data_IF_767395299405
#
_entry.id   IF_767395299405
#
_cell.length_a   1.000
_cell.length_b   1.000
_cell.length_c   1.000
_cell.angle_alpha   90.00
_cell.angle_beta   90.00
_cell.angle_gamma   90.00
#
_symmetry.space_group_name_H-M   'P 1'
#
loop_
_entity.id
_entity.type
_entity.pdbx_description
1 polymer ?
#
# COMPACT_ATOMS: atom_id res chain seq x y z
N UNK A 1 26.77 -55.32 -2.12
CA UNK A 1 26.24 -54.35 -1.25
C UNK A 1 26.80 -53.14 -1.69
N UNK A 2 25.71 -52.50 -2.28
CA UNK A 2 26.69 -50.84 -2.91
C UNK A 2 25.75 -49.78 -2.07
N UNK A 3 27.03 -49.05 -1.71
CA UNK A 3 26.40 -48.02 -0.01
C UNK A 3 25.79 -46.96 -0.89
N UNK A 4 25.19 -46.35 -0.11
CA UNK A 4 24.22 -44.71 0.72
C UNK A 4 24.81 -43.86 -0.25
N UNK A 5 24.41 -43.30 -1.62
CA UNK A 5 24.93 -42.25 -2.24
C UNK A 5 23.57 -41.26 -2.15
N UNK A 6 24.00 -40.09 -0.79
CA UNK A 6 23.50 -39.27 -0.11
C UNK A 6 23.16 -38.16 -1.46
N UNK A 7 21.90 -38.34 -1.80
CA UNK A 7 21.35 -37.52 -2.92
C UNK A 7 21.60 -35.66 -2.95
N UNK A 8 23.13 -35.53 -3.23
CA UNK A 8 23.16 -34.14 -3.36
C UNK A 8 22.70 -33.17 -4.18
N UNK A 9 21.09 -33.02 -4.43
CA UNK A 9 20.42 -32.12 -5.20
C UNK A 9 19.36 -31.48 -4.18
N UNK A 10 19.43 -31.54 -2.98
CA UNK A 10 18.31 -30.47 -2.56
C UNK A 10 18.79 -30.11 -0.78
N UNK A 11 20.11 -29.41 -1.24
CA UNK A 11 20.26 -28.88 -0.08
C UNK A 11 20.82 -27.17 -0.98
N UNK A 12 21.02 -27.48 -2.55
CA UNK A 12 21.16 -26.21 -3.04
C UNK A 12 20.05 -24.74 -3.32
N UNK A 13 18.28 -25.43 -3.17
CA UNK A 13 17.99 -24.57 -3.10
C UNK A 13 16.97 -23.66 -1.98
N UNK A 14 17.56 -24.39 -0.51
CA UNK A 14 17.20 -23.57 0.50
C UNK A 14 18.00 -21.85 0.65
N UNK A 15 19.19 -22.14 0.41
CA UNK A 15 20.35 -21.16 0.47
C UNK A 15 20.00 -19.60 -0.37
N UNK A 16 19.14 -19.61 -1.15
CA UNK A 16 18.83 -18.83 -2.46
C UNK A 16 17.55 -17.93 -1.72
N UNK A 17 17.11 -18.62 -1.45
CA UNK A 17 15.59 -17.62 -0.98
C UNK A 17 15.85 -16.89 0.35
N UNK A 18 16.91 -16.73 1.13
CA UNK A 18 16.87 -15.77 2.16
C UNK A 18 18.02 -14.48 1.68
N UNK A 19 18.57 -14.53 0.49
CA UNK A 19 19.16 -13.49 -0.05
C UNK A 19 18.80 -12.18 -0.86
N UNK A 20 17.13 -12.46 -1.22
CA UNK A 20 16.17 -11.55 -1.84
C UNK A 20 15.37 -10.25 -0.75
N UNK A 21 15.30 -11.09 0.68
CA UNK A 21 14.91 -10.26 1.70
C UNK A 21 15.10 -9.93 2.13
N UNK A 22 17.10 -9.09 2.03
CA UNK A 22 17.70 -8.89 3.04
C UNK A 22 18.34 -7.17 2.81
N UNK A 23 17.50 -6.48 2.37
CA UNK A 23 17.45 -5.12 2.60
C UNK A 23 16.28 -4.00 3.17
N UNK A 24 15.20 -4.44 3.37
CA UNK A 24 14.06 -3.49 4.23
C UNK A 24 14.83 -2.97 5.49
N UNK A 25 15.89 -2.71 5.34
CA UNK A 25 16.52 -1.85 6.00
C UNK A 25 15.43 -0.38 7.08
N UNK A 26 14.58 -0.44 7.79
CA UNK A 26 14.27 0.70 8.27
C UNK A 26 14.23 1.79 8.44
N UNK A 27 14.35 2.78 7.10
CA UNK A 27 14.54 4.13 7.69
C UNK A 27 13.27 4.86 7.73
N UNK A 28 12.99 5.02 8.85
CA UNK A 28 11.93 5.69 8.90
C UNK A 28 12.74 6.91 9.76
N UNK A 29 14.00 7.70 9.11
CA UNK A 29 14.49 8.89 9.87
C UNK A 29 13.53 10.21 9.14
N UNK A 30 12.75 10.61 10.40
CA UNK A 30 11.84 11.55 10.38
C UNK A 30 12.86 13.27 9.93
N UNK A 31 12.51 13.76 8.37
CA UNK A 31 12.84 15.06 7.98
C UNK A 31 11.58 15.84 7.54
N UNK A 32 11.17 16.43 8.82
CA UNK A 32 10.01 17.94 8.41
C UNK A 32 11.04 18.93 8.20
N UNK A 33 11.23 19.19 6.21
CA UNK A 33 11.79 20.52 5.84
C UNK A 33 11.63 20.42 4.29
N UNK A 34 11.16 19.43 3.53
CA UNK A 34 11.07 19.07 2.49
C UNK A 34 11.15 18.11 1.96
N UNK A 35 10.25 17.33 1.44
CA UNK A 35 9.87 15.79 1.73
C UNK A 35 11.14 15.18 0.07
N UNK A 36 11.78 14.59 0.76
CA UNK A 36 12.88 13.92 0.02
C UNK A 36 11.90 13.09 -1.32
N UNK A 37 12.87 12.77 -2.22
CA UNK A 37 11.78 12.45 -3.61
C UNK A 37 11.74 11.04 -3.50
N UNK A 38 12.10 10.20 -2.60
CA UNK A 38 12.25 8.68 -1.95
C UNK A 38 10.25 8.45 -1.25
N UNK A 39 10.07 10.02 -0.88
CA UNK A 39 8.59 9.89 0.28
C UNK A 39 7.33 9.63 -0.39
N UNK A 40 7.64 9.80 -2.11
CA UNK A 40 6.59 9.42 -3.09
C UNK A 40 6.15 8.14 -2.93
N UNK A 41 7.32 7.08 -3.81
CA UNK A 41 7.17 6.31 -4.08
C UNK A 41 7.01 5.19 -2.99
N UNK A 42 7.03 5.82 -1.33
CA UNK A 42 6.77 5.28 -0.21
C UNK A 42 5.39 5.27 0.23
N UNK A 43 4.62 6.60 -0.36
CA UNK A 43 3.48 6.50 0.04
C UNK A 43 2.11 5.53 -0.96
N UNK A 44 2.86 5.87 -2.12
CA UNK A 44 2.36 5.40 -3.51
C UNK A 44 2.13 3.64 -3.41
N UNK A 45 3.32 2.98 -2.78
CA UNK A 45 3.49 1.90 -2.56
C UNK A 45 2.75 1.34 -0.97
N UNK A 46 2.41 2.28 -0.21
CA UNK A 46 1.87 2.27 1.22
C UNK A 46 0.19 2.01 0.95
N UNK A 47 0.30 3.06 -0.21
CA UNK A 47 -1.45 3.16 -0.85
C UNK A 47 -1.89 1.87 -1.35
N UNK A 48 -0.90 0.98 -2.52
CA UNK A 48 -1.36 -0.17 -3.09
C UNK A 48 -1.32 -1.36 -1.81
N UNK A 49 -0.58 -1.16 -1.08
CA UNK A 49 -0.18 -2.32 0.22
C UNK A 49 -1.31 -2.97 0.89
N UNK A 50 -2.20 -1.35 1.20
CA UNK A 50 -3.08 -1.29 2.30
C UNK A 50 -4.57 -1.03 1.45
N UNK A 51 -4.49 -0.56 0.31
CA UNK A 51 -6.12 -0.54 -0.27
C UNK A 51 -6.28 -1.63 -1.60
N UNK A 52 -4.82 -1.35 -2.07
CA UNK A 52 -4.75 -2.50 -3.33
C UNK A 52 -5.19 -1.37 -4.35
N UNK A 53 -4.95 -0.24 -4.22
CA UNK A 53 -4.77 1.31 -4.96
C UNK A 53 -3.36 1.51 -5.95
N UNK A 54 -3.35 1.18 -7.00
CA UNK A 54 -2.47 2.38 -7.58
C UNK A 54 -2.84 3.64 -7.58
N UNK A 55 -1.92 4.17 -7.16
CA UNK A 55 -2.56 5.98 -7.59
C UNK A 55 -1.25 6.58 -7.85
N UNK A 56 -1.42 7.67 -9.04
CA UNK A 56 0.13 8.00 -9.24
C UNK A 56 0.97 9.19 -8.82
N UNK A 57 2.16 9.23 -9.31
CA UNK A 57 2.86 9.32 -8.28
C UNK A 57 3.09 10.75 -8.11
N UNK A 58 2.53 11.72 -8.86
CA UNK A 58 2.28 13.05 -9.45
C UNK A 58 1.55 13.94 -8.18
N UNK A 59 0.52 12.56 -8.23
CA UNK A 59 -0.69 13.15 -7.42
C UNK A 59 -1.29 12.30 -5.36
N UNK A 60 -0.01 11.20 -5.59
CA UNK A 60 -0.54 10.59 -4.24
C UNK A 60 0.01 11.85 -2.87
N UNK A 61 0.95 12.55 -3.46
CA UNK A 61 1.33 14.00 -2.00
C UNK A 61 -0.03 14.32 -1.88
N UNK A 62 -0.51 14.38 -2.41
CA UNK A 62 -2.09 15.48 -2.41
C UNK A 62 -3.03 14.82 -1.37
N UNK A 63 -3.01 13.46 -1.11
CA UNK A 63 -3.48 12.86 -0.38
C UNK A 63 -3.24 12.70 1.28
N UNK A 64 -2.30 13.47 1.49
CA UNK A 64 -1.81 14.17 2.68
C UNK A 64 -2.25 15.31 3.08
N UNK A 65 -2.60 15.99 2.22
CA UNK A 65 -3.59 17.25 2.71
C UNK A 65 -4.93 17.19 3.04
N UNK A 66 -5.62 17.32 4.34
CA UNK A 66 -6.67 17.52 4.33
C UNK A 66 -7.69 18.14 3.11
N UNK A 67 -8.75 17.81 3.11
CA UNK A 67 -9.53 17.99 2.05
C UNK A 67 -9.34 17.84 0.49
N UNK A 68 -8.31 17.21 0.08
CA UNK A 68 -7.49 16.75 -0.98
C UNK A 68 -8.34 15.09 -1.60
N UNK A 69 -8.34 14.93 -2.46
CA UNK A 69 -8.68 13.86 -3.76
C UNK A 69 -8.03 13.38 -4.42
N UNK A 70 -7.46 12.26 -4.41
CA UNK A 70 -6.75 11.74 -5.04
C UNK A 70 -7.46 10.65 -5.99
N UNK A 71 -7.24 10.60 -7.47
CA UNK A 71 -7.72 9.21 -7.94
C UNK A 71 -6.79 8.06 -8.02
N UNK A 72 -6.98 7.00 -8.38
CA UNK A 72 -6.43 5.59 -8.18
C UNK A 72 -7.36 4.63 -8.77
N UNK A 73 -6.52 3.63 -9.49
CA UNK A 73 -6.72 2.50 -10.20
C UNK A 73 -6.63 0.87 -9.06
N UNK A 74 -7.80 0.44 -8.90
CA UNK A 74 -8.18 -0.66 -8.19
C UNK A 74 -7.34 -2.34 -8.97
N UNK A 75 -5.91 -2.61 -8.20
CA UNK A 75 -5.31 -3.26 -8.77
C UNK A 75 -5.87 -4.88 -7.58
N UNK A 76 -5.97 -4.99 -6.47
CA UNK A 76 -6.31 -5.92 -5.40
C UNK A 76 -7.63 -5.13 -4.81
N UNK A 77 -9.05 -5.65 -5.39
CA UNK A 77 -10.31 -5.70 -5.00
C UNK A 77 -10.31 -6.14 -3.66
N UNK A 78 -9.95 -6.88 -3.12
CA UNK A 78 -9.69 -7.77 -1.65
C UNK A 78 -9.60 -7.07 -1.02
N UNK A 79 -8.53 -5.98 -0.81
CA UNK A 79 -8.17 -5.45 0.21
C UNK A 79 -9.06 -4.11 0.30
N UNK A 80 -9.91 -3.50 -0.78
CA UNK A 80 -10.98 -2.47 -0.43
C UNK A 80 -12.28 -3.28 0.00
N UNK A 81 -12.41 -4.59 0.26
CA UNK A 81 -13.91 -5.06 0.22
C UNK A 81 -13.73 -5.45 1.99
N UNK A 82 -12.01 -6.18 2.28
CA UNK A 82 -12.16 -5.67 3.50
C UNK A 82 -12.64 -4.71 4.80
N UNK A 83 -12.73 -3.82 3.92
CA UNK A 83 -13.02 -2.48 4.48
C UNK A 83 -14.48 -1.87 4.22
N UNK A 84 -15.06 -3.01 3.52
CA UNK A 84 -16.91 -3.01 3.12
C UNK A 84 -17.22 -2.47 1.95
N UNK A 85 -15.76 -2.10 1.35
CA UNK A 85 -16.28 -1.63 -0.44
C UNK A 85 -16.15 -3.12 -1.40
N UNK A 86 -17.50 -3.75 -1.12
CA UNK A 86 -17.04 -5.04 -1.74
C UNK A 86 -17.61 -4.84 -3.39
N UNK A 87 -18.37 -3.84 -4.33
CA UNK A 87 -18.70 -3.50 -5.05
C UNK A 87 -17.72 -2.89 -6.47
N UNK A 88 -16.52 -2.96 -5.95
CA UNK A 88 -15.37 -2.35 -7.00
C UNK A 88 -14.34 -3.67 -7.32
N UNK A 89 -14.02 -3.68 -8.71
CA UNK A 89 -13.71 -4.44 -9.47
C UNK A 89 -11.99 -4.14 -10.11
N UNK A 90 -11.05 -5.09 -10.44
CA UNK A 90 -9.81 -5.01 -10.46
C UNK A 90 -10.01 -4.02 -11.73
N UNK A 91 -8.91 -3.30 -11.90
CA UNK A 91 -9.51 -2.11 -12.83
C UNK A 91 -9.88 -0.82 -12.82
N UNK A 92 -11.32 -0.83 -11.86
CA UNK A 92 -11.67 0.24 -11.40
C UNK A 92 -11.54 1.28 -11.02
N UNK A 93 -11.41 2.50 -11.09
CA UNK A 93 -11.09 4.12 -10.57
C UNK A 93 -11.93 3.99 -9.41
N UNK A 94 -11.35 4.34 -7.96
CA UNK A 94 -11.63 4.66 -6.86
C UNK A 94 -11.03 6.35 -6.29
N UNK A 95 -11.86 7.06 -6.14
CA UNK A 95 -11.32 8.97 -5.72
C UNK A 95 -10.89 8.59 -3.65
N UNK A 96 -9.96 8.42 -3.39
CA UNK A 96 -9.30 8.30 -2.11
C UNK A 96 -9.15 9.81 -1.86
N UNK A 97 -10.22 10.38 -0.64
CA UNK A 97 -9.96 11.75 -0.37
C UNK A 97 -9.77 11.62 1.37
N UNK A 98 -8.74 12.41 1.82
CA UNK A 98 -8.44 12.61 3.30
C UNK A 98 -9.14 13.83 3.97
N UNK A 99 -10.74 13.61 4.59
CA UNK A 99 -11.11 14.18 4.89
C UNK A 99 -10.65 14.98 6.39
N UNK A 100 -9.96 15.17 6.74
CA UNK A 100 -9.27 15.34 8.11
C UNK A 100 -9.88 14.40 9.03
N UNK A 101 -9.09 15.10 10.57
CA UNK A 101 -9.67 13.69 11.92
C UNK A 101 -9.86 12.83 11.46
N UNK A 102 -8.80 12.13 11.07
CA UNK A 102 -8.85 10.40 11.24
C UNK A 102 -9.36 9.96 9.82
N UNK A 103 -10.12 10.56 9.06
CA UNK A 103 -10.85 9.97 8.33
C UNK A 103 -10.32 9.56 6.56
N UNK A 104 -10.23 8.73 6.11
CA UNK A 104 -10.08 8.58 4.81
C UNK A 104 -11.56 8.19 4.02
N UNK A 105 -11.90 8.93 3.06
CA UNK A 105 -13.19 8.39 2.16
C UNK A 105 -12.42 7.59 0.58
N UNK A 106 -13.50 6.60 0.24
CA UNK A 106 -12.57 5.73 -0.32
C UNK A 106 -13.82 5.35 -1.41
N UNK A 107 -14.18 6.18 -2.38
CA UNK A 107 -15.58 6.25 -3.35
C UNK A 107 -15.31 5.41 -4.64
N UNK A 108 -15.96 4.67 -5.17
CA UNK A 108 -15.89 4.41 -6.95
C UNK A 108 -16.36 5.22 -7.51
N UNK A 109 -15.57 5.82 -8.73
CA UNK A 109 -16.29 6.49 -9.74
C UNK A 109 -17.13 6.50 -10.25
N UNK A 110 -17.74 4.65 -10.89
CA UNK A 110 -18.58 3.96 -11.11
C UNK A 110 -19.71 4.46 -10.63
N UNK A 111 -20.02 5.53 -9.79
CA UNK A 111 -21.33 6.14 -9.00
C UNK A 111 -21.61 5.05 -7.91
N UNK A 112 -20.96 3.87 -7.37
CA UNK A 112 -21.29 3.47 -5.85
C UNK A 112 -21.36 4.30 -5.06
N UNK A 113 -21.90 3.48 -3.39
CA UNK A 113 -22.00 3.95 -2.04
C UNK A 113 -20.41 3.79 -1.83
N UNK A 114 -19.75 4.94 -1.61
CA UNK A 114 -18.30 4.67 -1.13
C UNK A 114 -18.30 4.54 0.35
N UNK A 115 -16.79 4.48 1.11
CA UNK A 115 -17.37 4.15 2.67
C UNK A 115 -16.23 5.18 3.40
N UNK A 116 -16.09 5.29 4.33
CA UNK A 116 -15.46 6.07 5.07
C UNK A 116 -14.83 4.76 6.20
N UNK A 117 -13.01 5.70 5.81
CA UNK A 117 -12.36 4.40 7.22
C UNK A 117 -11.56 5.30 7.99
N UNK A 118 -11.15 4.99 9.09
CA UNK A 118 -10.12 5.79 10.10
C UNK A 118 -8.68 5.76 9.03
N UNK A 119 -8.16 6.84 9.27
CA UNK A 119 -6.82 6.38 8.70
C UNK A 119 -5.52 6.11 9.81
N UNK A 120 -6.40 6.04 10.66
CA UNK A 120 -5.15 5.23 11.51
C UNK A 120 -5.31 3.48 11.55
N UNK A 121 -6.80 3.41 11.25
CA UNK A 121 -6.62 1.73 11.30
C UNK A 121 -6.09 1.24 9.58
N UNK A 122 -6.46 2.24 9.11
CA UNK A 122 -5.81 1.30 7.26
C UNK A 122 -4.23 1.44 6.95
N UNK A 123 -3.77 2.79 7.83
CA UNK A 123 -2.37 3.05 7.55
C UNK A 123 -1.36 2.44 8.93
N UNK A 124 -1.86 2.41 10.03
CA UNK A 124 -1.29 1.96 11.41
C UNK A 124 -0.73 3.23 11.94
N UNK A 125 0.86 3.57 11.88
CA UNK A 125 1.62 4.41 12.77
C UNK A 125 2.03 5.38 11.59
N UNK A 126 1.75 4.71 10.44
CA UNK A 126 1.81 6.17 9.61
C UNK A 126 0.71 6.90 9.42
N UNK A 127 -0.97 7.06 10.27
CA UNK A 127 -1.68 8.12 10.16
C UNK A 127 -1.14 9.32 10.03
N UNK A 128 0.13 9.52 11.07
CA UNK A 128 0.61 10.42 11.19
C UNK A 128 1.31 11.78 10.20
N UNK A 129 1.31 11.05 9.17
CA UNK A 129 2.01 11.12 7.66
C UNK A 129 0.78 12.39 7.13
N UNK A 130 -0.76 12.09 7.39
CA UNK A 130 -1.69 12.19 6.98
C UNK A 130 -2.08 14.53 7.92
N UNK A 131 -2.25 15.03 7.60
CA UNK A 131 -2.56 16.02 7.80
C UNK A 131 -3.77 16.41 7.29
#
# INVERSE_FOLDING_TARGET
MRGKILNLKTVGFLLAVLLVLGAAQTSWALNLGGLPSEAVPQLAQMVADKLGVKVPAADIMNLLNQGSSVSGKVTDPSKLSNLGLSNVSQGDVVNLANQGNDKLAITPQSGGKGITQNISQVFGPMASMFK
#
